data_IF_417524504936
#
_entry.id   IF_417524504936
#
_cell.length_a   1.000
_cell.length_b   1.000
_cell.length_c   1.000
_cell.angle_alpha   90.00
_cell.angle_beta   90.00
_cell.angle_gamma   90.00
#
_symmetry.space_group_name_H-M   'P 1'
#
loop_
_entity.id
_entity.type
_entity.pdbx_description
1 polymer ?
#
# COMPACT_ATOMS: atom_id res chain seq x y z
N UNK A 1 -16.75 5.16 -1.89
CA UNK A 1 -16.80 3.75 -0.70
C UNK A 1 -15.39 3.98 0.04
N UNK A 2 -15.73 3.06 1.08
CA UNK A 2 -14.40 2.75 2.05
C UNK A 2 -14.03 1.42 2.23
N UNK A 3 -12.55 1.02 2.91
CA UNK A 3 -12.56 -0.15 2.81
C UNK A 3 -11.70 -0.22 3.67
N UNK A 4 -11.52 -1.46 4.74
CA UNK A 4 -10.50 -1.35 5.98
C UNK A 4 -9.43 -2.60 4.85
N UNK A 5 -8.52 -1.66 5.00
CA UNK A 5 -7.15 -2.64 4.88
C UNK A 5 -6.60 -2.63 6.12
N UNK A 6 -6.21 -4.58 6.15
CA UNK A 6 -5.24 -4.90 7.31
C UNK A 6 -3.73 -5.40 7.11
N UNK A 7 -3.13 -4.91 7.32
CA UNK A 7 -1.64 -4.61 7.51
C UNK A 7 -0.67 -5.44 7.77
N UNK A 8 -0.48 -6.09 6.42
CA UNK A 8 0.46 -7.72 6.51
C UNK A 8 1.88 -7.44 6.61
N UNK A 9 2.74 -6.71 6.20
CA UNK A 9 3.74 -6.08 6.67
C UNK A 9 4.05 -4.75 6.26
N UNK A 10 4.86 -4.42 7.36
CA UNK A 10 5.54 -3.17 7.17
C UNK A 10 7.20 -2.33 6.77
N UNK A 11 6.78 -1.65 5.62
CA UNK A 11 8.68 -1.52 5.68
C UNK A 11 9.18 -0.37 5.91
N UNK A 12 8.38 0.65 5.41
CA UNK A 12 8.76 2.05 6.51
C UNK A 12 7.80 3.15 7.05
N UNK A 13 8.44 3.87 8.29
CA UNK A 13 7.26 4.09 8.58
C UNK A 13 6.23 3.73 9.67
N UNK A 14 5.82 4.57 10.59
CA UNK A 14 4.59 4.45 11.40
C UNK A 14 3.58 4.31 10.81
N UNK A 15 3.10 3.19 10.26
CA UNK A 15 1.81 2.15 10.08
C UNK A 15 0.82 2.24 10.86
N UNK A 16 -0.58 1.74 10.34
CA UNK A 16 -1.22 1.38 11.57
C UNK A 16 -1.57 0.48 11.27
N UNK A 17 -2.20 -0.66 11.77
CA UNK A 17 -2.15 -1.87 11.82
C UNK A 17 -3.27 -2.65 10.92
N UNK A 18 -4.69 -1.27 11.10
CA UNK A 18 -6.00 -1.73 10.12
C UNK A 18 -5.67 0.48 9.92
N UNK A 19 -6.35 0.06 8.61
CA UNK A 19 -6.25 1.54 7.83
C UNK A 19 -7.58 1.56 6.93
N UNK A 20 -8.42 2.86 7.51
CA UNK A 20 -8.98 2.79 6.47
C UNK A 20 -8.64 3.72 5.54
N UNK A 21 -9.25 3.24 4.32
CA UNK A 21 -9.01 3.57 3.16
C UNK A 21 -10.50 4.36 2.35
N UNK A 22 -10.69 6.04 2.53
CA UNK A 22 -11.86 6.34 1.47
C UNK A 22 -11.36 6.98 0.25
N UNK A 23 -12.19 6.09 -0.56
CA UNK A 23 -12.36 6.91 -1.29
C UNK A 23 -13.09 8.06 -1.97
N UNK A 24 -12.03 9.34 -2.60
CA UNK A 24 -12.64 10.47 -2.70
C UNK A 24 -12.44 10.68 -4.46
N UNK A 25 -13.93 11.35 -5.09
CA UNK A 25 -14.64 11.15 -6.33
C UNK A 25 -13.39 12.70 -6.78
N UNK A 26 -12.06 12.02 -7.09
CA UNK A 26 -11.00 13.18 -7.62
C UNK A 26 -10.74 12.28 -9.10
N UNK A 27 -9.75 13.04 -10.27
CA UNK A 27 -8.96 12.76 -11.20
C UNK A 27 -8.28 11.75 -11.02
N UNK A 28 -7.80 11.38 -9.49
CA UNK A 28 -7.14 10.27 -8.75
C UNK A 28 -7.96 8.97 -8.07
N UNK A 29 -9.53 8.73 -8.60
CA UNK A 29 -10.03 7.86 -7.57
C UNK A 29 -9.39 6.94 -7.48
N UNK A 30 -9.53 6.25 -6.17
CA UNK A 30 -9.09 5.11 -6.11
C UNK A 30 -9.53 3.77 -6.01
N UNK A 31 -9.52 2.49 -7.10
CA UNK A 31 -10.17 1.79 -7.64
C UNK A 31 -9.27 0.61 -6.81
N UNK A 32 -10.05 -0.35 -6.01
CA UNK A 32 -9.45 -1.36 -5.62
C UNK A 32 -11.00 -2.70 -5.79
N UNK A 33 -9.66 -3.61 -5.57
CA UNK A 33 -10.90 -4.60 -4.78
C UNK A 33 -10.83 -5.46 -3.69
N UNK A 34 -11.77 -6.13 -3.31
CA UNK A 34 -11.61 -6.58 -2.10
C UNK A 34 -11.39 -7.81 -2.17
N UNK A 35 -10.71 -8.44 -0.93
CA UNK A 35 -9.67 -9.71 -0.66
C UNK A 35 -8.37 -9.65 -1.96
N UNK A 36 -7.97 -8.36 -2.13
CA UNK A 36 -6.77 -8.53 -3.20
C UNK A 36 -5.43 -8.02 -1.73
N UNK A 37 -4.31 -8.53 -2.39
CA UNK A 37 -3.21 -7.40 -1.97
C UNK A 37 -2.62 -6.34 -2.91
N UNK A 38 -2.07 -5.27 -1.96
CA UNK A 38 -1.33 -4.33 -2.46
C UNK A 38 0.00 -3.97 -1.64
N UNK A 39 0.66 -3.19 -2.44
CA UNK A 39 1.66 -2.51 -2.24
C UNK A 39 1.07 -0.91 -1.82
N UNK A 40 0.94 -0.36 -0.72
CA UNK A 40 0.68 0.55 -0.82
C UNK A 40 1.87 1.56 -0.21
N UNK A 41 2.16 3.22 -0.93
CA UNK A 41 2.99 4.13 -0.46
C UNK A 41 1.98 4.80 0.50
N UNK A 42 2.27 5.43 1.29
CA UNK A 42 1.11 6.30 1.94
C UNK A 42 1.80 7.75 1.82
N UNK A 43 1.22 8.82 1.74
CA UNK A 43 1.33 10.04 1.60
C UNK A 43 1.84 10.83 2.93
N UNK A 44 2.02 12.27 2.74
CA UNK A 44 1.42 12.88 3.88
C UNK A 44 0.12 12.56 4.89
N UNK A 45 0.16 12.44 6.00
CA UNK A 45 -1.10 12.54 6.64
C UNK A 45 -1.71 11.11 5.90
N UNK A 46 -1.32 9.75 6.23
CA UNK A 46 -2.02 8.84 5.89
C UNK A 46 -2.89 8.72 4.29
N UNK A 47 -2.58 9.47 3.39
CA UNK A 47 -3.07 9.52 2.36
C UNK A 47 -2.73 8.68 1.18
N UNK A 48 -3.94 7.77 1.14
CA UNK A 48 -3.30 6.57 -0.36
C UNK A 48 -4.76 7.55 -1.49
N UNK A 49 -3.58 7.30 -2.75
CA UNK A 49 -4.61 7.23 -4.03
C UNK A 49 -4.37 6.05 -5.40
N UNK A 50 -4.68 6.21 -6.29
CA UNK A 50 -4.29 5.42 -7.15
C UNK A 50 -2.94 4.95 -7.56
N UNK A 51 -2.18 6.12 -7.47
CA UNK A 51 -0.87 6.03 -8.25
C UNK A 51 0.07 5.89 -7.01
N UNK A 52 -0.57 5.59 -5.40
CA UNK A 52 0.44 5.38 -4.46
C UNK A 52 0.28 3.86 -4.11
N UNK A 53 -1.07 3.24 -4.39
CA UNK A 53 -1.16 1.77 -4.13
C UNK A 53 -1.43 1.19 -5.49
N UNK A 54 -0.57 -0.31 -5.54
CA UNK A 54 -0.42 -0.88 -6.73
C UNK A 54 -0.73 -2.38 -6.34
N UNK A 55 -1.88 -3.24 -6.97
CA UNK A 55 -1.75 -4.34 -6.67
C UNK A 55 -0.79 -5.71 -6.89
N UNK A 56 -0.40 -6.20 -6.05
CA UNK A 56 0.51 -7.38 -6.14
C UNK A 56 0.75 -8.21 -7.24
N UNK A 57 -0.82 -8.49 -7.74
CA UNK A 57 -1.03 -9.69 -8.50
C UNK A 57 -0.24 -9.06 -10.17
N UNK A 58 0.01 -7.94 -10.36
CA UNK A 58 0.67 -6.98 -11.66
C UNK A 58 2.18 -7.38 -11.82
N UNK A 59 2.77 -7.41 -10.52
CA UNK A 59 4.17 -7.81 -10.55
C UNK A 59 4.80 -8.79 -10.83
N UNK A 60 5.53 -9.32 -12.12
CA UNK A 60 6.22 -9.96 -12.08
C UNK A 60 6.92 -11.23 -11.15
N UNK A 61 7.53 -10.25 -10.44
CA UNK A 61 8.84 -10.96 -9.54
C UNK A 61 8.86 -10.08 -8.78
N UNK A 62 7.24 -10.16 -7.89
CA UNK A 62 6.72 -9.72 -6.19
C UNK A 62 7.82 -10.01 -5.07
N UNK A 63 8.83 -11.54 -5.28
CA UNK A 63 8.99 -11.46 -4.01
C UNK A 63 10.32 -11.17 -4.20
N UNK A 64 11.04 -10.66 -5.13
CA UNK A 64 12.53 -10.68 -5.11
C UNK A 64 12.45 -8.90 -4.78
N UNK A 65 11.13 -7.80 -5.72
CA UNK A 65 10.90 -6.53 -5.19
C UNK A 65 10.73 -6.74 -3.36
N UNK A 66 10.13 -7.10 -2.84
CA UNK A 66 9.74 -7.37 -1.62
C UNK A 66 10.93 -7.73 -0.45
N UNK A 67 11.84 -8.49 -1.53
CA UNK A 67 13.29 -8.73 -0.49
C UNK A 67 13.90 -7.61 -0.49
N UNK A 68 14.24 -6.76 -1.59
CA UNK A 68 14.79 -5.67 -1.46
C UNK A 68 14.14 -4.46 -0.97
N UNK A 69 12.55 -4.66 -0.39
CA UNK A 69 12.17 -3.30 0.53
C UNK A 69 12.26 -3.73 1.84
N UNK A 70 11.83 -5.44 2.07
CA UNK A 70 12.57 -5.42 3.60
C UNK A 70 14.34 -5.56 3.74
N UNK A 71 15.61 -5.14 2.94
CA UNK A 71 16.64 -5.18 3.08
C UNK A 71 16.74 -3.74 3.57
N UNK A 72 15.99 -2.96 2.58
CA UNK A 72 16.07 -1.10 2.76
C UNK A 72 15.18 -0.63 3.98
N UNK A 73 14.35 -1.96 4.41
CA UNK A 73 13.47 -1.90 5.94
C UNK A 73 14.55 -1.58 7.57
N UNK A 74 15.78 -3.14 6.98
CA UNK A 74 16.47 -3.19 7.64
C UNK A 74 17.49 -2.52 7.83
N UNK A 75 17.85 -2.02 6.86
CA UNK A 75 18.82 -0.88 6.67
C UNK A 75 18.55 1.02 7.74
N UNK A 76 17.18 1.17 7.89
CA UNK A 76 16.47 1.89 8.25
C UNK A 76 16.93 3.20 7.53
N UNK A 77 16.77 3.34 6.00
CA UNK A 77 17.29 4.12 4.92
C UNK A 77 15.95 4.67 4.94
#
# INVERSE_FOLDING_TARGET
>A
MSATLKVAEKYRGEVFDLEEVVQRNSSCSLYFTLNEEYLVFEGKNGEVNQCSMRNTRHFRDLENQLKALRAIAKLGI
#
